data_IF_230949014970
#
_entry.id   IF_230949014970
#
_cell.length_a   1.000
_cell.length_b   1.000
_cell.length_c   1.000
_cell.angle_alpha   90.00
_cell.angle_beta   90.00
_cell.angle_gamma   90.00
#
_symmetry.space_group_name_H-M   'P 1'
#
loop_
_entity.id
_entity.type
_entity.pdbx_description
1 polymer ?
#
# COMPACT_ATOMS: atom_id res chain seq x y z
N UNK A 1 11.93 -59.74 44.57
CA UNK A 1 11.13 -59.68 43.31
C UNK A 1 10.41 -58.63 42.98
N UNK A 2 10.84 -57.27 43.07
CA UNK A 2 9.96 -56.04 42.43
C UNK A 2 10.38 -55.35 41.64
N UNK A 3 9.38 -54.73 40.82
CA UNK A 3 9.82 -54.22 39.49
C UNK A 3 9.74 -52.62 39.32
N UNK A 4 10.17 -52.67 38.72
CA UNK A 4 11.03 -51.04 38.75
C UNK A 4 10.02 -50.10 37.40
N UNK A 5 8.95 -49.30 37.58
CA UNK A 5 8.25 -49.07 36.72
C UNK A 5 8.68 -47.81 35.82
N UNK A 6 9.43 -47.91 34.58
CA UNK A 6 9.54 -46.81 33.92
C UNK A 6 8.37 -46.23 33.54
N UNK A 7 8.66 -44.96 33.60
CA UNK A 7 7.55 -43.85 33.07
C UNK A 7 8.51 -43.50 32.00
N UNK A 8 8.19 -43.24 30.70
CA UNK A 8 8.17 -42.64 29.32
C UNK A 8 8.12 -41.34 29.44
N UNK A 9 9.53 -40.50 29.52
CA UNK A 9 9.08 -38.60 29.37
C UNK A 9 8.47 -38.78 28.13
N UNK A 10 7.74 -38.09 28.06
CA UNK A 10 7.30 -38.08 26.00
C UNK A 10 7.57 -36.29 25.81
N UNK A 11 8.90 -36.23 25.25
CA UNK A 11 9.28 -35.11 25.12
C UNK A 11 8.49 -34.64 23.69
N UNK A 12 7.64 -33.64 23.90
CA UNK A 12 7.14 -33.14 23.01
C UNK A 12 8.05 -32.47 22.09
N UNK A 13 7.61 -32.41 21.11
CA UNK A 13 8.04 -31.84 19.51
C UNK A 13 7.36 -30.51 19.57
N UNK A 14 7.82 -29.65 19.73
CA UNK A 14 7.43 -27.95 19.80
C UNK A 14 7.74 -27.73 18.31
N UNK A 15 6.82 -28.33 17.39
CA UNK A 15 6.52 -27.50 16.06
C UNK A 15 6.40 -26.15 15.75
N UNK A 16 7.54 -25.24 15.98
CA UNK A 16 7.37 -23.75 15.47
C UNK A 16 6.40 -23.75 14.23
N UNK A 17 5.58 -23.29 14.34
CA UNK A 17 4.78 -22.50 13.24
C UNK A 17 5.61 -21.54 12.87
N UNK A 18 6.13 -21.12 12.18
CA UNK A 18 6.61 -19.82 11.00
C UNK A 18 5.50 -19.13 10.41
N UNK A 19 5.05 -18.14 11.00
CA UNK A 19 4.42 -17.23 10.54
C UNK A 19 4.70 -16.99 8.85
N UNK A 20 3.96 -17.33 7.54
CA UNK A 20 4.19 -17.48 6.31
C UNK A 20 4.02 -15.60 6.17
N UNK A 21 5.30 -14.74 5.47
CA UNK A 21 5.64 -13.31 5.15
C UNK A 21 4.82 -13.71 3.75
N UNK A 22 3.51 -12.98 3.87
CA UNK A 22 2.75 -13.37 2.24
C UNK A 22 3.06 -11.70 1.91
N UNK A 23 3.90 -11.75 1.22
CA UNK A 23 4.47 -10.62 0.32
C UNK A 23 3.05 -10.70 -1.28
N UNK A 24 2.14 -10.65 -0.81
CA UNK A 24 0.85 -10.63 -1.77
C UNK A 24 0.97 -8.96 -2.27
N UNK A 25 1.32 -8.56 -3.60
CA UNK A 25 0.98 -7.37 -3.99
C UNK A 25 -0.47 -7.36 -3.85
N UNK A 26 -1.01 -6.82 -2.95
CA UNK A 26 -2.50 -6.52 -3.11
C UNK A 26 -3.46 -5.32 -4.16
N UNK A 27 -4.52 -5.35 -4.16
CA UNK A 27 -4.85 -4.51 -5.04
C UNK A 27 -4.83 -2.80 -4.38
N UNK A 28 -5.17 -1.76 -4.91
CA UNK A 28 -4.90 -0.72 -4.05
C UNK A 28 -6.22 -0.14 -4.00
N UNK A 29 -5.96 0.18 -3.18
CA UNK A 29 -6.83 0.61 -1.67
C UNK A 29 -7.62 1.86 -2.04
N UNK A 30 -9.01 1.80 -2.28
CA UNK A 30 -9.33 3.25 -2.69
C UNK A 30 -9.79 3.99 -1.63
N UNK A 31 -10.00 3.79 -0.25
CA UNK A 31 -10.58 4.40 0.95
C UNK A 31 -8.89 4.69 1.06
N UNK A 32 -7.82 4.00 1.58
CA UNK A 32 -6.80 4.33 1.35
C UNK A 32 -6.34 5.57 0.57
N UNK A 33 -6.27 5.57 -0.82
CA UNK A 33 -5.98 6.08 -1.25
C UNK A 33 -6.34 7.85 -0.93
N UNK A 34 -7.68 7.46 -1.29
CA UNK A 34 -8.57 8.98 -0.74
C UNK A 34 -8.17 9.25 0.28
N UNK A 35 -7.95 8.64 1.65
CA UNK A 35 -7.39 9.21 2.60
C UNK A 35 -6.61 10.03 2.51
N UNK A 36 -5.52 9.86 1.67
CA UNK A 36 -4.23 9.98 1.95
C UNK A 36 -4.06 11.55 0.92
N UNK A 37 -4.76 11.01 -0.52
CA UNK A 37 -5.39 12.54 -1.34
C UNK A 37 -5.66 13.61 -0.18
N UNK A 38 -6.60 13.57 0.20
CA UNK A 38 -7.82 14.44 0.99
C UNK A 38 -6.63 15.03 2.00
N UNK A 39 -5.81 14.67 2.69
CA UNK A 39 -5.12 14.85 3.85
C UNK A 39 -3.56 15.39 3.32
N UNK A 40 -3.00 15.04 2.45
CA UNK A 40 -1.78 15.27 1.81
C UNK A 40 -1.76 16.23 0.61
N UNK A 41 -2.39 15.90 -0.63
CA UNK A 41 -2.67 16.91 -1.76
C UNK A 41 -3.05 17.79 -1.74
N UNK A 42 -4.23 18.12 -0.72
CA UNK A 42 -5.05 19.27 -1.27
C UNK A 42 -4.94 20.55 -0.44
N UNK A 43 -3.39 20.39 0.30
CA UNK A 43 -3.28 21.48 1.21
C UNK A 43 -2.71 22.49 0.93
N UNK A 44 -1.68 22.36 0.12
CA UNK A 44 -1.33 23.48 -0.60
C UNK A 44 -1.67 23.87 -2.09
N UNK A 45 -2.79 23.01 -3.06
CA UNK A 45 -3.47 23.28 -4.18
C UNK A 45 -4.91 22.99 -3.58
N UNK A 46 -5.88 23.55 -4.83
CA UNK A 46 -6.98 22.48 -4.29
C UNK A 46 -7.37 21.58 -5.38
N UNK A 47 -8.11 20.96 -5.52
CA UNK A 47 -8.01 19.83 -6.71
C UNK A 47 -8.74 20.57 -7.98
N UNK A 48 -8.46 21.55 -8.47
CA UNK A 48 -8.36 22.72 -9.56
C UNK A 48 -7.59 21.77 -10.35
N UNK A 49 -6.12 21.74 -9.61
CA UNK A 49 -5.24 20.87 -10.48
C UNK A 49 -5.50 19.81 -11.71
N UNK A 50 -6.02 18.68 -11.46
CA UNK A 50 -6.41 18.17 -12.10
C UNK A 50 -7.44 18.04 -13.19
N UNK A 51 -7.88 19.29 -13.78
CA UNK A 51 -8.41 19.81 -14.95
C UNK A 51 -7.99 21.25 -15.34
N UNK A 52 -6.38 21.55 -14.70
CA UNK A 52 -5.56 22.28 -15.54
C UNK A 52 -5.82 22.12 -17.02
N UNK A 53 -5.61 23.54 -18.07
CA UNK A 53 -5.10 23.19 -19.30
C UNK A 53 -3.85 23.54 -19.83
N UNK A 54 -2.67 22.91 -20.47
CA UNK A 54 -3.18 21.35 -20.43
C UNK A 54 -2.94 20.63 -19.74
N UNK A 55 -4.09 19.67 -19.84
CA UNK A 55 -4.60 18.46 -18.42
C UNK A 55 -3.35 17.49 -18.91
N UNK A 56 -2.43 17.49 -17.30
CA UNK A 56 -1.52 16.48 -16.71
C UNK A 56 -1.66 15.68 -15.52
N UNK A 57 -1.25 14.85 -15.68
CA UNK A 57 -0.30 14.24 -16.57
C UNK A 57 -1.27 13.44 -17.67
N UNK A 58 -0.36 12.59 -18.57
CA UNK A 58 -1.26 12.18 -20.02
C UNK A 58 -1.17 10.96 -20.03
N UNK A 59 -0.58 9.96 -18.57
CA UNK A 59 -0.78 8.29 -18.71
C UNK A 59 -0.82 7.64 -16.98
N UNK A 60 -1.01 7.08 -16.92
CA UNK A 60 -1.04 6.10 -15.58
C UNK A 60 0.41 6.06 -14.75
N UNK A 61 1.61 5.94 -16.05
CA UNK A 61 2.70 6.06 -15.47
C UNK A 61 3.38 7.34 -15.21
N UNK A 62 2.70 8.59 -15.66
CA UNK A 62 3.32 9.91 -15.41
C UNK A 62 2.41 10.77 -13.88
N UNK A 63 1.13 10.13 -14.08
CA UNK A 63 0.45 10.12 -12.78
C UNK A 63 1.18 9.16 -11.38
N UNK A 64 1.77 8.33 -11.68
CA UNK A 64 2.44 8.04 -10.84
C UNK A 64 3.89 8.25 -10.61
N UNK A 65 4.39 8.85 -11.61
CA UNK A 65 5.67 9.71 -11.33
C UNK A 65 5.48 10.82 -10.52
N UNK A 66 4.05 11.49 -11.07
CA UNK A 66 3.75 13.14 -10.59
C UNK A 66 3.45 12.92 -8.78
N UNK A 67 2.88 11.71 -8.47
CA UNK A 67 2.89 11.42 -6.74
C UNK A 67 3.77 11.02 -6.32
N UNK A 68 4.97 10.47 -6.64
CA UNK A 68 6.05 10.04 -6.47
C UNK A 68 6.78 11.40 -5.65
N UNK A 69 7.11 11.83 -6.77
CA UNK A 69 7.71 13.88 -6.81
C UNK A 69 7.16 14.07 -5.75
N UNK A 70 6.20 14.21 -5.64
CA UNK A 70 4.91 15.37 -4.62
C UNK A 70 5.37 14.91 -3.39
N UNK A 71 5.31 13.03 -2.75
CA UNK A 71 5.34 12.65 -2.01
C UNK A 71 6.58 12.62 -0.78
N UNK A 72 7.77 12.67 -2.07
CA UNK A 72 8.96 12.72 -1.44
C UNK A 72 9.26 14.54 -1.33
N UNK A 73 8.61 15.34 -2.10
CA UNK A 73 9.06 16.81 -2.03
C UNK A 73 8.10 17.63 -0.56
N UNK A 74 7.08 16.60 0.34
CA UNK A 74 6.92 16.53 1.28
C UNK A 74 7.31 16.22 2.06
N UNK A 75 8.32 15.41 2.09
CA UNK A 75 8.93 14.05 2.96
C UNK A 75 8.38 13.06 3.38
N UNK A 76 7.10 12.74 2.84
CA UNK A 76 6.06 11.80 3.20
C UNK A 76 6.90 10.00 2.82
N UNK A 77 6.72 9.33 3.89
CA UNK A 77 7.13 7.91 4.23
C UNK A 77 6.48 6.92 3.84
N UNK A 78 5.63 7.35 3.08
CA UNK A 78 4.65 6.13 1.97
C UNK A 78 5.48 5.20 0.96
N UNK A 79 4.83 3.67 1.57
CA UNK A 79 5.27 2.99 1.41
C UNK A 79 4.78 2.79 -0.30
N UNK A 80 4.93 2.03 -1.38
CA UNK A 80 4.95 1.65 -2.52
C UNK A 80 3.00 1.77 -2.76
N UNK A 81 2.62 0.61 -2.05
CA UNK A 81 1.22 0.35 -2.25
C UNK A 81 0.32 1.63 -1.67
N UNK A 82 0.96 2.29 -0.76
CA UNK A 82 0.28 3.66 -0.55
C UNK A 82 0.45 4.84 -1.92
N UNK A 83 1.47 4.53 -2.42
CA UNK A 83 1.40 5.35 -3.64
C UNK A 83 0.90 4.91 -4.61
N UNK A 84 0.33 3.73 -5.00
CA UNK A 84 -0.36 3.01 -5.77
C UNK A 84 -1.67 3.40 -5.37
N UNK A 85 -2.36 3.10 -3.99
CA UNK A 85 -3.49 3.18 -3.67
C UNK A 85 -3.79 4.93 -4.40
N UNK A 86 -3.33 5.65 -3.67
CA UNK A 86 -3.14 7.41 -4.79
C UNK A 86 -3.47 7.70 -5.72
N UNK A 87 -2.52 6.87 -6.47
CA UNK A 87 -2.51 6.50 -8.18
C UNK A 87 -3.59 6.29 -9.02
N UNK A 88 -4.02 5.06 -8.19
CA UNK A 88 -5.35 4.20 -8.25
C UNK A 88 -6.98 5.37 -8.47
N UNK A 89 -6.91 5.77 -6.98
CA UNK A 89 -7.83 6.67 -6.56
C UNK A 89 -7.87 8.08 -7.12
N UNK A 90 -6.92 8.58 -7.81
CA UNK A 90 -6.97 9.48 -8.77
C UNK A 90 -7.26 9.45 -9.91
N UNK A 91 -6.49 8.24 -10.38
CA UNK A 91 -7.27 7.89 -11.88
C UNK A 91 -8.67 7.53 -12.02
N UNK A 92 -9.33 6.78 -10.75
CA UNK A 92 -10.74 6.81 -10.79
C UNK A 92 -11.73 7.87 -11.02
N UNK A 93 -11.01 8.63 -10.40
CA UNK A 93 -11.77 9.98 -9.80
C UNK A 93 -11.73 11.40 -10.94
N UNK A 94 -10.50 11.32 -11.15
CA UNK A 94 -10.43 12.68 -12.03
C UNK A 94 -9.92 12.35 -13.58
N UNK A 95 -8.79 11.70 -13.97
CA UNK A 95 -8.26 11.16 -14.87
C UNK A 95 -8.76 10.15 -16.28
N UNK A 96 -9.17 8.77 -15.63
CA UNK A 96 -9.60 7.78 -16.39
C UNK A 96 -8.73 7.29 -17.04
N UNK A 97 -7.85 7.12 -17.32
CA UNK A 97 -6.52 6.29 -18.24
C UNK A 97 -7.38 4.94 -19.10
N UNK A 98 -7.40 4.92 -20.45
CA UNK A 98 -7.49 3.57 -21.04
C UNK A 98 -6.33 2.80 -20.53
N UNK A 99 -6.59 1.46 -20.17
CA UNK A 99 -5.83 0.41 -20.01
C UNK A 99 -5.17 0.08 -21.21
#
# INVERSE_FOLDING_TARGET
MSVRRFVPTLAGILACALPAIAGGAELPDLERGRALYENHCVVCHTSKVHRRIPQLPLSMEDLRYVVTVWVRNEGLRWSRDEIEDVVHYLDRTHYRFEK
#
